data_IF_640683815426
#
_entry.id   IF_640683815426
#
_cell.length_a   1.000
_cell.length_b   1.000
_cell.length_c   1.000
_cell.angle_alpha   90.00
_cell.angle_beta   90.00
_cell.angle_gamma   90.00
#
_symmetry.space_group_name_H-M   'P 1'
#
loop_
_entity.id
_entity.type
_entity.pdbx_description
1 polymer ?
#
# COMPACT_ATOMS: atom_id res chain seq x y z
N UNK A 1 -13.51 -4.59 -16.58
CA UNK A 1 -14.33 -4.80 -14.60
C UNK A 1 -13.82 -3.83 -14.48
N UNK A 2 -12.49 -2.95 -14.75
CA UNK A 2 -12.35 -1.54 -13.72
C UNK A 2 -13.13 -0.66 -13.98
N UNK A 3 -14.15 -0.42 -15.12
CA UNK A 3 -15.31 0.47 -15.22
C UNK A 3 -16.30 -0.25 -14.22
N UNK A 4 -16.60 -1.50 -14.15
CA UNK A 4 -17.24 -1.65 -13.22
C UNK A 4 -17.20 -1.58 -11.68
N UNK A 5 -16.16 -1.94 -11.27
CA UNK A 5 -15.95 -1.72 -10.01
C UNK A 5 -15.85 0.00 -9.32
N UNK A 6 -14.99 0.52 -10.31
CA UNK A 6 -15.55 1.94 -9.96
C UNK A 6 -16.73 2.42 -9.73
N UNK A 7 -17.94 2.19 -10.82
CA UNK A 7 -19.40 2.53 -10.84
C UNK A 7 -19.93 1.71 -9.26
N UNK A 8 -19.37 1.00 -9.11
CA UNK A 8 -19.94 0.56 -8.04
C UNK A 8 -19.32 0.89 -6.49
N UNK A 9 -18.46 1.57 -6.18
CA UNK A 9 -17.85 2.49 -5.48
C UNK A 9 -18.45 3.41 -5.90
N UNK A 10 -18.42 4.32 -6.56
CA UNK A 10 -19.13 5.56 -7.23
C UNK A 10 -20.87 5.49 -6.45
N UNK A 11 -21.06 4.36 -7.06
CA UNK A 11 -22.68 4.30 -6.08
C UNK A 11 -23.27 4.01 -4.62
N UNK A 12 -21.84 3.34 -3.99
CA UNK A 12 -22.21 2.86 -2.74
C UNK A 12 -21.33 3.63 -2.31
N UNK A 13 -20.30 4.47 -2.41
CA UNK A 13 -19.32 5.35 -1.57
C UNK A 13 -19.25 6.74 -2.16
N UNK A 14 -20.54 7.19 -3.21
CA UNK A 14 -20.27 8.26 -3.81
C UNK A 14 -19.36 9.17 -3.77
N UNK A 15 -17.95 8.50 -4.40
CA UNK A 15 -16.69 8.84 -4.88
C UNK A 15 -15.99 7.93 -6.11
N UNK A 16 -15.50 8.97 -6.42
CA UNK A 16 -15.35 8.54 -7.52
C UNK A 16 -13.44 8.49 -7.51
N UNK A 17 -13.26 6.61 -7.69
CA UNK A 17 -11.81 6.34 -8.01
C UNK A 17 -10.75 7.06 -8.59
N UNK A 18 -9.58 7.89 -8.10
CA UNK A 18 -8.48 8.08 -9.17
C UNK A 18 -7.47 7.52 -9.03
N UNK A 19 -7.29 6.61 -8.26
CA UNK A 19 -6.05 5.75 -7.75
C UNK A 19 -6.06 4.28 -7.82
N UNK A 20 -5.75 3.54 -8.90
CA UNK A 20 -5.67 1.97 -9.00
C UNK A 20 -4.27 1.59 -8.87
N UNK A 21 -4.26 0.94 -7.79
CA UNK A 21 -3.07 -0.07 -7.18
C UNK A 21 -3.07 -1.26 -7.58
N UNK A 22 -2.18 -1.81 -8.41
CA UNK A 22 -1.69 -3.23 -9.10
C UNK A 22 -0.90 -4.04 -8.49
N UNK A 23 -1.44 -5.65 -8.13
CA UNK A 23 -0.29 -6.63 -8.19
C UNK A 23 0.82 -7.29 -9.57
N UNK A 24 1.64 -7.30 -9.63
CA UNK A 24 2.49 -7.63 -10.43
C UNK A 24 1.74 -8.18 -11.89
N UNK A 25 1.16 -9.50 -11.22
CA UNK A 25 0.51 -10.32 -12.42
C UNK A 25 -0.85 -9.22 -12.65
N UNK A 26 -1.34 -8.85 -12.23
CA UNK A 26 -2.56 -8.02 -12.59
C UNK A 26 -2.18 -6.95 -13.40
N UNK A 27 -1.00 -6.34 -12.99
CA UNK A 27 -0.46 -4.86 -13.99
C UNK A 27 0.43 -5.56 -15.67
N UNK A 28 0.62 -7.02 -15.73
CA UNK A 28 1.39 -7.51 -16.89
C UNK A 28 0.21 -7.45 -17.87
N UNK A 29 -1.16 -8.61 -17.12
CA UNK A 29 -2.50 -8.65 -17.69
C UNK A 29 -3.05 -7.38 -18.14
N UNK A 30 -2.69 -6.17 -17.51
CA UNK A 30 -3.53 -5.03 -17.77
C UNK A 30 -2.99 -4.86 -18.81
N UNK A 31 -1.15 -4.22 -18.80
CA UNK A 31 -0.64 -3.65 -19.77
C UNK A 31 -0.58 -4.59 -21.20
N UNK A 32 -0.97 -6.10 -21.09
CA UNK A 32 -1.18 -6.84 -22.34
C UNK A 32 -2.15 -6.95 -22.54
N UNK A 33 -3.13 -6.54 -22.28
CA UNK A 33 -4.91 -6.54 -22.36
C UNK A 33 -5.14 -5.93 -24.10
N UNK A 34 -5.78 -6.59 -24.85
CA UNK A 34 -5.70 -5.46 -26.39
C UNK A 34 -6.38 -4.70 -26.54
N UNK A 35 -7.56 -4.18 -25.66
CA UNK A 35 -8.40 -2.66 -25.34
C UNK A 35 -7.48 -1.64 -24.65
N UNK A 36 -6.41 -2.22 -23.79
CA UNK A 36 -5.89 -1.33 -23.30
C UNK A 36 -4.77 -0.66 -24.47
N UNK A 37 -3.86 -1.72 -25.50
CA UNK A 37 -3.36 -1.19 -26.22
C UNK A 37 -3.38 -0.34 -27.46
N UNK A 38 -4.83 -0.85 -27.36
CA UNK A 38 -5.86 0.31 -28.61
C UNK A 38 -5.88 1.62 -28.04
N UNK A 39 -5.91 1.26 -26.30
CA UNK A 39 -6.10 2.85 -26.16
C UNK A 39 -4.65 3.67 -25.91
N UNK A 40 -3.54 2.98 -26.44
CA UNK A 40 -2.43 3.42 -26.06
C UNK A 40 -1.74 3.94 -27.22
N UNK A 41 -2.28 3.88 -28.41
CA UNK A 41 -2.40 3.62 -29.86
C UNK A 41 -2.43 5.73 -29.96
N UNK A 42 -1.09 6.00 -30.70
CA UNK A 42 -1.35 7.37 -31.00
C UNK A 42 -2.22 7.81 -31.72
N UNK A 43 -2.56 7.29 -32.41
CA UNK A 43 -3.85 7.33 -32.95
C UNK A 43 -4.98 8.20 -32.03
N UNK A 44 -5.27 7.42 -31.18
CA UNK A 44 -6.42 7.83 -30.34
C UNK A 44 -6.49 9.05 -29.01
N UNK A 45 -6.23 9.81 -29.64
CA UNK A 45 -5.74 11.27 -28.82
C UNK A 45 -5.03 10.98 -27.13
N UNK A 46 -4.48 9.85 -27.41
CA UNK A 46 -3.32 9.74 -25.71
C UNK A 46 -4.88 9.25 -24.54
N UNK A 47 -5.70 8.42 -24.99
CA UNK A 47 -6.97 8.11 -23.89
C UNK A 47 -5.89 7.57 -22.47
N UNK A 48 -4.65 7.03 -23.18
CA UNK A 48 -3.62 6.64 -21.82
C UNK A 48 -2.23 6.56 -21.96
N UNK A 49 -1.37 6.90 -21.38
CA UNK A 49 -0.04 7.30 -20.95
C UNK A 49 0.52 5.57 -20.14
N UNK A 50 1.67 4.95 -20.56
CA UNK A 50 2.47 4.36 -19.77
C UNK A 50 3.76 5.20 -19.82
N UNK A 51 4.31 5.32 -19.18
CA UNK A 51 5.92 6.36 -18.18
C UNK A 51 6.00 5.34 -17.03
N UNK A 52 6.54 4.88 -16.81
CA UNK A 52 7.21 4.40 -15.45
C UNK A 52 8.38 5.05 -14.69
N UNK A 53 7.68 5.18 -13.67
CA UNK A 53 8.82 6.08 -12.88
C UNK A 53 8.60 5.68 -10.92
N UNK A 54 9.79 5.43 -10.78
CA UNK A 54 9.58 4.81 -9.10
C UNK A 54 9.73 6.09 -8.36
N UNK A 55 9.10 5.89 -7.16
CA UNK A 55 8.51 6.64 -6.23
C UNK A 55 9.55 6.08 -5.08
N UNK A 56 10.03 7.24 -4.43
CA UNK A 56 10.89 6.96 -3.02
C UNK A 56 10.04 6.09 -1.76
N UNK A 57 8.85 5.76 -1.44
CA UNK A 57 8.05 4.78 -1.21
C UNK A 57 7.98 3.62 -1.59
N UNK A 58 9.25 3.02 -2.54
CA UNK A 58 8.64 1.99 -3.15
C UNK A 58 7.86 1.34 -4.43
N UNK A 59 6.73 2.46 -4.39
CA UNK A 59 5.40 2.33 -5.23
C UNK A 59 6.33 2.71 -6.67
N UNK A 60 5.72 1.96 -7.60
CA UNK A 60 6.01 2.54 -8.52
C UNK A 60 5.01 2.93 -9.52
N UNK A 61 4.87 4.45 -10.18
CA UNK A 61 3.88 5.13 -10.88
C UNK A 61 4.26 4.47 -12.74
N UNK A 62 2.84 3.71 -12.88
CA UNK A 62 2.70 2.89 -14.39
C UNK A 62 2.72 4.06 -15.37
N UNK A 63 1.36 4.48 -15.09
CA UNK A 63 0.74 5.53 -15.66
C UNK A 63 -0.73 5.72 -15.73
N UNK A 64 -1.38 6.63 -16.98
CA UNK A 64 -2.68 7.19 -16.46
C UNK A 64 -3.93 6.46 -17.36
N UNK A 65 -4.68 6.46 -17.10
CA UNK A 65 -6.17 6.17 -18.31
C UNK A 65 -6.63 7.38 -17.90
N UNK A 66 -6.76 8.24 -19.00
CA UNK A 66 -7.14 9.75 -19.33
C UNK A 66 -8.34 9.82 -19.16
N UNK A 67 -8.93 8.29 -19.95
CA UNK A 67 -9.97 8.75 -20.34
C UNK A 67 -11.31 7.92 -18.79
N UNK A 68 -10.57 7.70 -18.11
CA UNK A 68 -11.29 7.69 -16.54
C UNK A 68 -10.91 8.28 -15.42
N UNK A 69 -9.89 9.12 -15.76
CA UNK A 69 -9.14 10.07 -14.96
C UNK A 69 -8.34 9.39 -13.90
N UNK A 70 -7.56 8.47 -13.95
CA UNK A 70 -6.89 7.26 -13.08
C UNK A 70 -5.95 6.87 -13.48
N UNK A 71 -5.04 7.29 -12.30
CA UNK A 71 -3.48 6.60 -11.94
C UNK A 71 -3.39 5.49 -11.65
N UNK A 72 -2.62 4.67 -12.55
CA UNK A 72 -1.80 3.39 -12.50
C UNK A 72 -0.46 3.48 -11.25
N UNK A 73 -0.21 2.68 -10.09
CA UNK A 73 0.30 1.94 -9.66
C UNK A 73 0.30 0.80 -8.94
N UNK A 74 2.33 0.35 -8.73
CA UNK A 74 1.96 -0.92 -8.56
C UNK A 74 3.05 -0.75 -7.46
N UNK A 75 2.83 -1.62 -6.12
CA UNK A 75 3.99 -2.01 -5.32
C UNK A 75 4.32 -3.52 -5.04
N UNK A 76 5.65 -3.70 -5.27
CA UNK A 76 6.05 -4.84 -5.02
C UNK A 76 7.02 -4.97 -4.13
N UNK A 77 6.47 -4.58 -3.04
CA UNK A 77 7.86 -4.80 -1.50
C UNK A 77 7.10 -6.41 -1.23
N UNK A 78 7.84 -6.77 -0.53
CA UNK A 78 7.68 -8.07 0.44
C UNK A 78 7.82 -8.19 1.56
N UNK A 79 7.36 -8.82 2.63
CA UNK A 79 7.76 -9.15 4.22
C UNK A 79 7.76 -10.52 4.22
N UNK A 80 7.80 -10.46 5.21
CA UNK A 80 8.36 -12.13 6.36
C UNK A 80 6.99 -12.00 7.19
N UNK A 81 6.46 -13.26 6.41
CA UNK A 81 5.25 -13.77 7.52
C UNK A 81 5.56 -14.62 8.34
N UNK A 82 6.36 -14.36 9.54
CA UNK A 82 6.38 -15.02 11.07
C UNK A 82 5.78 -14.75 11.83
N UNK A 83 3.80 -14.42 11.61
CA UNK A 83 2.81 -14.69 12.99
C UNK A 83 2.57 -15.84 12.15
N UNK A 84 2.08 -16.32 11.26
CA UNK A 84 1.44 -17.73 10.79
C UNK A 84 2.17 -18.89 11.41
N UNK A 85 3.46 -18.87 11.49
CA UNK A 85 4.34 -19.86 12.21
C UNK A 85 5.51 -19.47 12.07
N UNK A 86 5.99 -18.99 12.65
CA UNK A 86 7.44 -18.88 13.82
C UNK A 86 8.67 -19.58 13.36
N UNK A 87 7.91 -21.43 13.41
CA UNK A 87 9.24 -22.08 12.66
C UNK A 87 9.47 -21.94 11.16
N UNK A 88 8.29 -21.81 10.44
CA UNK A 88 8.70 -22.03 9.21
C UNK A 88 8.11 -20.23 8.83
N UNK A 89 8.81 -19.02 8.69
CA UNK A 89 8.33 -18.15 7.78
C UNK A 89 8.76 -18.03 6.77
N UNK A 90 7.69 -17.32 5.96
CA UNK A 90 7.25 -17.53 4.60
C UNK A 90 7.52 -15.71 4.26
N UNK A 91 8.01 -15.67 3.20
CA UNK A 91 7.86 -13.87 2.11
C UNK A 91 6.75 -13.90 1.72
N UNK A 92 6.12 -13.02 1.65
CA UNK A 92 4.87 -12.77 1.07
C UNK A 92 4.62 -11.26 0.25
N UNK A 93 4.46 -11.28 -0.65
CA UNK A 93 4.19 -9.72 -1.06
C UNK A 93 3.13 -8.86 -0.39
N UNK A 94 3.08 -7.69 -0.28
CA UNK A 94 2.46 -6.79 0.68
C UNK A 94 0.86 -6.30 -0.52
N UNK A 95 0.80 -6.50 -1.63
CA UNK A 95 -0.13 -6.40 -2.50
C UNK A 95 -0.25 -7.82 -2.92
N UNK A 96 -1.06 -8.62 -3.05
CA UNK A 96 -0.71 -9.95 -4.02
C UNK A 96 -1.11 -9.61 -5.45
N UNK A 97 0.02 -10.55 -5.90
CA UNK A 97 0.10 -9.97 -7.53
C UNK A 97 -0.73 -10.14 -8.43
N UNK A 98 -1.96 -11.18 -7.89
CA UNK A 98 -3.45 -11.19 -8.70
C UNK A 98 -4.56 -9.60 -8.50
N UNK A 99 -4.04 -8.73 -7.16
CA UNK A 99 -5.06 -8.19 -7.02
C UNK A 99 -4.78 -6.70 -7.81
N UNK A 100 -6.36 -6.07 -7.53
CA UNK A 100 -6.48 -4.86 -8.39
C UNK A 100 -7.16 -3.59 -6.64
N UNK A 101 -6.40 -3.16 -6.02
CA UNK A 101 -7.25 -2.14 -5.47
C UNK A 101 -7.36 -0.89 -6.24
N UNK A 102 -8.93 -0.38 -6.16
CA UNK A 102 -8.97 0.87 -5.97
C UNK A 102 -9.60 1.59 -5.33
N UNK A 103 -9.12 3.14 -5.44
CA UNK A 103 -8.72 3.94 -4.50
C UNK A 103 -9.04 5.31 -4.87
N UNK A 104 -9.61 6.15 -4.03
CA UNK A 104 -10.28 7.85 -3.90
C UNK A 104 -9.52 8.30 -3.44
N UNK A 105 -8.21 9.42 -3.78
CA UNK A 105 -8.15 10.47 -3.41
C UNK A 105 -8.83 11.62 -2.15
N UNK A 106 -10.15 11.49 -2.67
CA UNK A 106 -11.41 12.72 -2.09
C UNK A 106 -11.68 11.75 -1.12
N UNK A 107 -11.27 10.72 -0.70
CA UNK A 107 -12.02 9.79 0.28
C UNK A 107 -11.06 10.28 2.06
N UNK A 108 -11.64 10.10 2.96
CA UNK A 108 -11.19 10.81 4.35
C UNK A 108 -10.56 8.66 5.01
N UNK A 109 -9.22 9.35 4.74
CA UNK A 109 -8.17 8.06 5.85
C UNK A 109 -7.60 8.50 7.07
N UNK A 110 -7.34 8.08 8.14
CA UNK A 110 -6.39 8.33 9.13
C UNK A 110 -5.19 7.30 9.47
N UNK A 111 -4.48 8.01 9.73
CA UNK A 111 -2.80 6.84 10.67
C UNK A 111 -3.53 7.24 11.88
N UNK A 112 -3.46 6.02 12.46
CA UNK A 112 -3.70 6.28 13.80
C UNK A 112 -1.97 5.31 14.49
N UNK A 113 -1.83 5.47 15.83
CA UNK A 113 -0.39 5.02 16.00
C UNK A 113 -1.14 4.31 17.50
N UNK A 114 -0.51 3.58 17.67
CA UNK A 114 -0.63 2.17 18.90
C UNK A 114 0.36 2.80 19.90
N UNK A 115 0.05 2.23 21.22
CA UNK A 115 0.30 2.44 22.42
C UNK A 115 1.47 1.62 22.47
N UNK A 116 3.09 2.23 22.65
CA UNK A 116 4.51 1.27 22.85
C UNK A 116 5.22 1.36 24.05
N UNK A 117 4.73 -0.07 24.88
CA UNK A 117 5.53 0.17 26.07
C UNK A 117 7.14 0.15 26.17
N UNK A 118 7.50 0.73 26.70
CA UNK A 118 8.98 0.75 26.81
C UNK A 118 9.23 0.87 28.33
N UNK A 119 10.77 0.19 28.69
CA UNK A 119 11.50 -0.06 29.88
C UNK A 119 12.36 1.15 30.38
N UNK A 120 11.93 2.06 31.43
CA UNK A 120 12.77 3.05 31.72
C UNK A 120 14.42 2.76 32.68
N UNK A 121 15.62 2.71 31.67
CA UNK A 121 16.98 2.68 31.78
C UNK A 121 16.93 2.52 33.28
N UNK A 122 16.42 3.88 33.85
CA UNK A 122 16.86 4.41 35.42
C UNK A 122 15.89 3.93 36.65
N UNK A 123 15.04 4.30 35.92
CA UNK A 123 13.29 3.64 37.41
C UNK A 123 13.42 2.41 37.01
N UNK A 124 13.52 1.48 35.98
CA UNK A 124 12.97 0.01 35.85
C UNK A 124 11.73 0.03 35.58
N UNK A 125 10.83 0.71 35.69
CA UNK A 125 9.46 1.04 35.63
C UNK A 125 9.21 1.36 33.90
N UNK A 126 7.81 0.69 33.66
CA UNK A 126 7.15 0.58 32.16
C UNK A 126 6.53 1.87 31.82
N UNK A 127 6.98 2.54 31.04
CA UNK A 127 6.48 3.77 30.12
C UNK A 127 5.61 3.38 28.75
N UNK A 128 4.82 3.70 29.10
CA UNK A 128 3.95 3.96 27.90
C UNK A 128 3.82 5.02 27.07
N UNK A 129 4.44 4.97 25.34
CA UNK A 129 4.37 6.29 24.51
C UNK A 129 3.68 5.56 23.67
N UNK A 130 2.89 7.27 23.09
CA UNK A 130 2.07 7.22 21.53
C UNK A 130 2.82 8.33 20.60
N UNK A 131 3.35 8.11 19.69
CA UNK A 131 4.16 8.70 18.67
C UNK A 131 4.41 7.79 17.46
N UNK A 132 4.57 8.45 16.68
CA UNK A 132 5.03 7.90 15.33
C UNK A 132 6.44 6.60 15.37
N UNK A 133 7.36 7.32 15.82
CA UNK A 133 8.60 6.72 15.81
C UNK A 133 8.77 6.85 17.37
N UNK A 134 8.92 5.82 18.07
CA UNK A 134 9.30 5.72 19.49
C UNK A 134 10.65 4.83 19.51
N UNK A 135 11.76 6.00 20.20
CA UNK A 135 13.05 5.55 19.80
C UNK A 135 13.50 4.74 21.22
N UNK A 136 14.02 3.80 21.45
CA UNK A 136 14.79 3.20 22.91
C UNK A 136 16.03 2.81 22.29
N UNK A 137 16.88 3.01 23.43
CA UNK A 137 18.36 2.46 23.83
C UNK A 137 18.39 2.41 24.95
N UNK A 138 19.25 0.88 24.44
CA UNK A 138 19.93 0.31 25.52
C UNK A 138 21.37 -0.48 25.35
N UNK A 139 21.97 -0.67 26.24
CA UNK A 139 23.68 -0.98 26.37
C UNK A 139 23.69 -2.10 26.96
N UNK A 140 24.25 -3.19 26.30
CA UNK A 140 24.41 -4.86 26.34
C UNK A 140 26.21 -4.86 27.41
N UNK A 141 26.42 -5.05 28.27
CA UNK A 141 27.44 -5.04 28.76
C UNK A 141 28.65 -5.97 28.32
N UNK A 142 28.30 -7.14 28.12
CA UNK A 142 29.11 -8.57 27.31
C UNK A 142 28.32 -8.92 26.24
N UNK A 143 28.96 -8.69 24.95
CA UNK A 143 30.32 -7.98 25.00
C UNK A 143 29.67 -6.63 24.89
N UNK A 144 30.61 -5.39 25.01
CA UNK A 144 30.03 -4.15 25.37
C UNK A 144 29.49 -3.21 23.85
N UNK A 145 28.13 -3.35 23.63
CA UNK A 145 27.31 -2.62 22.37
C UNK A 145 26.06 -2.12 23.44
N UNK A 146 25.61 -0.71 22.53
CA UNK A 146 24.69 -0.01 22.62
C UNK A 146 24.04 -0.22 21.19
N UNK A 147 22.53 -0.24 21.77
CA UNK A 147 21.53 -0.86 20.56
C UNK A 147 20.51 0.41 20.80
N UNK A 148 20.11 1.15 19.26
CA UNK A 148 18.91 1.67 18.94
C UNK A 148 18.24 0.84 18.72
N UNK A 149 16.90 0.69 19.08
CA UNK A 149 15.58 0.26 18.53
C UNK A 149 14.56 1.51 18.12
N UNK A 150 14.01 1.45 17.43
CA UNK A 150 13.03 2.62 16.59
C UNK A 150 11.63 2.09 16.37
N UNK A 151 10.75 2.01 17.28
CA UNK A 151 9.81 1.38 17.04
C UNK A 151 8.35 2.60 16.37
N UNK A 152 7.53 1.34 15.86
CA UNK A 152 6.40 2.33 15.46
C UNK A 152 5.33 1.17 15.15
N UNK A 153 3.96 1.69 15.58
CA UNK A 153 2.84 1.03 15.39
C UNK A 153 1.78 1.29 14.47
N UNK A 154 1.84 1.62 13.49
CA UNK A 154 0.83 2.43 12.68
C UNK A 154 -0.34 1.71 12.29
N UNK A 155 -1.35 2.13 12.13
CA UNK A 155 -2.90 1.75 11.79
C UNK A 155 -3.28 2.64 10.86
N UNK A 156 -3.47 2.38 8.97
CA UNK A 156 -4.08 2.92 8.51
C UNK A 156 -5.92 2.80 8.69
N UNK A 157 -6.40 3.36 8.43
CA UNK A 157 -7.93 3.53 8.97
C UNK A 157 -9.26 3.98 8.12
N UNK A 158 -9.43 3.42 6.70
CA UNK A 158 -10.35 4.40 6.13
C UNK A 158 -11.99 4.68 7.03
N UNK A 159 -12.16 5.80 6.71
CA UNK A 159 -13.50 6.22 7.55
C UNK A 159 -15.00 6.02 6.39
N UNK A 160 -14.65 5.90 5.57
CA UNK A 160 -15.35 5.35 4.67
C UNK A 160 -15.10 4.06 4.03
N UNK A 161 -16.21 3.11 4.38
CA UNK A 161 -15.81 2.03 4.04
C UNK A 161 -16.37 1.66 2.35
N UNK A 162 -16.96 2.37 1.96
CA UNK A 162 -17.65 2.11 0.36
C UNK A 162 -16.59 2.95 -0.66
N UNK A 163 -15.81 3.69 0.01
CA UNK A 163 -14.55 4.73 -0.74
C UNK A 163 -13.63 3.86 -1.58
N UNK A 164 -13.59 2.44 -1.29
CA UNK A 164 -12.47 2.03 -2.21
C UNK A 164 -12.88 0.48 -2.81
N UNK A 165 -12.26 -0.14 -3.17
CA UNK A 165 -12.67 -1.78 -3.91
C UNK A 165 -11.31 -2.53 -4.11
N UNK A 166 -11.17 -3.59 -3.67
CA UNK A 166 -10.54 -4.62 -3.91
C UNK A 166 -10.97 -5.67 -4.94
N UNK A 167 -10.68 -6.01 -6.10
CA UNK A 167 -11.06 -7.17 -6.99
C UNK A 167 -9.36 -8.22 -7.43
N UNK A 168 -10.04 -9.32 -7.63
CA UNK A 168 -8.73 -9.97 -7.85
C UNK A 168 -8.93 -10.09 -9.72
N UNK A 169 -8.18 -10.21 -10.32
CA UNK A 169 -7.85 -10.41 -11.22
C UNK A 169 -7.30 -12.00 -12.02
N UNK A 170 -7.78 -13.05 -13.07
CA UNK A 170 -7.30 -14.25 -13.28
C UNK A 170 -6.87 -13.92 -14.57
#
# INVERSE_FOLDING_TARGET
DIERWRKEVQKKGFVNCDVAIMGSDAKDAFINHPKVKELLDVRNYNLATIKPKELPNGATYIGSINGLGMDIYTYNEWYLDDWTDPNTPTTKPLVPDNAVGLLSTAANYSMYYGAITLVDDKTKDFRTVVEKYVPDTYVERRPVRRFLNLSSAPLAVPHEIDSWYVGEVV
#
